data_IF_543205955568
#
_entry.id   IF_543205955568
#
_cell.length_a   1.000
_cell.length_b   1.000
_cell.length_c   1.000
_cell.angle_alpha   90.00
_cell.angle_beta   90.00
_cell.angle_gamma   90.00
#
_symmetry.space_group_name_H-M   'P 1'
#
loop_
_entity.id
_entity.type
_entity.pdbx_description
1 polymer ?
#
# COMPACT_ATOMS: atom_id res chain seq x y z
N UNK A 1 -62.07 -24.62 69.86
CA UNK A 1 -61.90 -23.09 69.37
C UNK A 1 -60.51 -23.10 68.70
N UNK A 2 -60.39 -23.03 67.13
CA UNK A 2 -60.61 -22.09 66.40
C UNK A 2 -59.51 -20.53 66.56
N UNK A 3 -58.43 -20.58 65.93
CA UNK A 3 -57.33 -19.53 65.91
C UNK A 3 -56.26 -19.78 64.26
N UNK A 4 -57.13 -19.69 63.68
CA UNK A 4 -56.27 -19.02 62.24
C UNK A 4 -55.96 -17.82 62.24
N UNK A 5 -54.27 -17.36 62.19
CA UNK A 5 -54.05 -16.03 61.82
C UNK A 5 -53.11 -16.16 60.43
N UNK A 6 -53.73 -15.83 59.96
CA UNK A 6 -52.37 -15.13 58.69
C UNK A 6 -52.59 -13.53 59.01
N UNK A 7 -52.30 -12.33 58.09
CA UNK A 7 -51.19 -12.06 57.53
C UNK A 7 -50.49 -10.94 58.30
N UNK A 8 -49.41 -10.33 57.59
CA UNK A 8 -48.87 -9.30 56.76
C UNK A 8 -47.42 -9.11 57.20
N UNK A 9 -46.78 -8.40 55.95
CA UNK A 9 -45.62 -7.35 55.75
C UNK A 9 -43.94 -7.81 56.34
N UNK A 10 -43.33 -7.84 55.27
CA UNK A 10 -41.64 -6.86 55.00
C UNK A 10 -41.27 -7.53 54.19
N UNK A 11 -41.14 -7.18 52.62
CA UNK A 11 -40.43 -5.67 52.33
C UNK A 11 -39.07 -5.93 52.18
N UNK A 12 -38.31 -6.16 51.72
CA UNK A 12 -36.37 -6.24 51.21
C UNK A 12 -35.63 -6.65 51.02
N UNK A 13 -34.49 -7.08 50.10
CA UNK A 13 -33.21 -7.30 49.68
C UNK A 13 -33.19 -8.41 50.19
N UNK A 14 -31.87 -9.10 49.27
CA UNK A 14 -31.14 -9.25 48.39
C UNK A 14 -30.63 -9.77 47.95
N UNK A 15 -30.04 -10.40 46.61
CA UNK A 15 -28.79 -9.96 46.01
C UNK A 15 -28.94 -11.09 45.14
N UNK A 16 -28.18 -10.77 44.20
CA UNK A 16 -27.48 -11.35 43.05
C UNK A 16 -27.76 -12.68 42.14
N UNK A 17 -28.08 -12.35 41.10
CA UNK A 17 -27.45 -13.18 40.01
C UNK A 17 -27.53 -12.31 38.59
N UNK A 18 -25.92 -12.11 38.44
CA UNK A 18 -25.17 -10.99 37.54
C UNK A 18 -26.45 -11.66 35.90
N UNK A 19 -26.79 -10.59 35.40
CA UNK A 19 -26.87 -10.26 34.37
C UNK A 19 -25.86 -10.67 32.98
N UNK A 20 -26.11 -11.47 32.48
CA UNK A 20 -25.47 -11.94 31.34
C UNK A 20 -25.45 -10.69 30.37
N UNK A 21 -24.25 -9.49 30.69
CA UNK A 21 -24.15 -8.84 29.72
C UNK A 21 -23.39 -9.53 28.57
N UNK A 22 -23.88 -9.41 27.24
CA UNK A 22 -23.29 -10.24 26.00
C UNK A 22 -22.39 -10.06 25.46
N UNK A 23 -21.48 -10.85 25.58
CA UNK A 23 -20.06 -11.01 25.07
C UNK A 23 -20.00 -10.53 23.65
N UNK A 24 -20.44 -9.08 23.91
CA UNK A 24 -19.98 -8.60 22.34
C UNK A 24 -18.40 -8.94 21.52
N UNK A 25 -18.47 -10.32 21.57
CA UNK A 25 -16.77 -10.73 20.34
C UNK A 25 -17.16 -10.30 19.29
N UNK A 26 -17.04 -8.48 18.95
CA UNK A 26 -16.39 -8.11 18.29
C UNK A 26 -15.12 -8.78 18.88
N UNK A 27 -14.75 -9.67 17.60
CA UNK A 27 -13.12 -10.16 16.90
C UNK A 27 -12.75 -8.76 16.85
N UNK A 28 -11.36 -8.16 17.85
CA UNK A 28 -10.74 -7.58 17.31
C UNK A 28 -10.34 -7.48 15.43
N UNK A 29 -10.75 -7.07 14.64
CA UNK A 29 -10.51 -7.27 13.34
C UNK A 29 -9.21 -6.72 13.52
N UNK A 30 -8.34 -7.78 13.35
CA UNK A 30 -6.64 -7.86 13.13
C UNK A 30 -6.29 -6.34 12.99
N UNK A 31 -5.62 -5.64 13.40
CA UNK A 31 -5.54 -4.40 12.70
C UNK A 31 -3.92 -4.68 12.11
N UNK A 32 -4.49 -5.35 10.33
CA UNK A 32 -3.69 -5.26 9.68
C UNK A 32 -3.22 -3.94 8.98
N UNK A 33 -1.85 -3.67 9.14
CA UNK A 33 -1.29 -2.89 9.00
C UNK A 33 -1.64 -1.87 7.86
N UNK A 34 -2.02 -0.50 7.88
CA UNK A 34 -2.79 0.27 6.88
C UNK A 34 -2.10 0.31 5.92
N UNK A 35 -3.05 -0.49 4.96
CA UNK A 35 -2.30 -0.86 2.82
C UNK A 35 -1.00 0.68 2.74
N UNK A 36 -0.50 0.18 2.20
CA UNK A 36 0.00 1.75 1.93
C UNK A 36 0.73 2.01 0.16
N UNK A 37 0.64 2.61 -0.99
CA UNK A 37 0.90 2.88 -2.06
C UNK A 37 1.63 3.67 -2.58
N UNK A 38 2.69 3.90 -3.18
CA UNK A 38 3.88 4.82 -3.73
C UNK A 38 3.79 4.76 -5.35
N UNK A 39 3.49 6.01 -6.24
CA UNK A 39 3.33 5.85 -7.83
C UNK A 39 4.46 6.36 -8.15
N UNK A 40 5.66 6.49 -8.49
CA UNK A 40 6.60 6.85 -9.51
C UNK A 40 6.27 7.07 -11.10
N UNK A 41 7.15 8.40 -11.32
CA UNK A 41 7.09 8.40 -12.58
C UNK A 41 8.31 8.90 -12.79
N UNK A 42 8.97 8.00 -13.93
CA UNK A 42 10.43 7.92 -14.67
C UNK A 42 10.26 8.70 -16.19
N UNK A 43 11.15 9.49 -16.29
CA UNK A 43 11.32 10.18 -17.73
C UNK A 43 12.70 10.14 -18.13
N UNK A 44 13.25 9.42 -18.98
CA UNK A 44 14.51 9.19 -19.35
C UNK A 44 15.22 10.88 -19.25
N UNK A 45 14.53 11.86 -19.90
CA UNK A 45 15.34 13.28 -20.27
C UNK A 45 15.31 13.71 -18.64
N UNK A 46 15.45 13.20 -17.41
CA UNK A 46 15.14 13.78 -16.40
C UNK A 46 16.16 13.24 -15.55
N UNK A 47 16.54 11.95 -16.16
CA UNK A 47 17.47 11.06 -15.15
C UNK A 47 16.99 10.21 -13.96
N UNK A 48 16.14 11.18 -12.83
CA UNK A 48 15.92 10.39 -11.79
C UNK A 48 14.35 10.38 -11.41
N UNK A 49 13.85 9.11 -11.09
CA UNK A 49 12.25 8.52 -11.31
C UNK A 49 12.19 9.55 -9.97
N UNK A 50 10.83 10.34 -10.32
CA UNK A 50 10.47 10.87 -9.25
C UNK A 50 8.67 10.57 -8.32
N UNK A 51 8.43 10.66 -7.12
CA UNK A 51 7.20 9.60 -6.22
C UNK A 51 6.07 11.20 -7.08
N UNK A 52 5.21 10.81 -7.76
CA UNK A 52 4.24 11.63 -7.94
C UNK A 52 2.52 11.40 -7.10
N UNK A 53 2.79 10.49 -6.48
CA UNK A 53 1.47 9.86 -6.10
C UNK A 53 2.13 9.04 -4.30
N UNK A 54 1.28 9.37 -3.48
CA UNK A 54 1.95 8.43 -2.23
C UNK A 54 -0.04 8.58 -1.20
N UNK A 55 -0.44 7.54 -0.63
CA UNK A 55 -1.48 7.00 -0.38
C UNK A 55 -1.56 5.87 0.53
N UNK A 56 -2.39 5.48 1.91
CA UNK A 56 -2.56 4.52 2.68
C UNK A 56 -3.99 4.46 2.60
N UNK A 57 -4.27 3.41 3.53
CA UNK A 57 -5.54 2.69 3.31
C UNK A 57 -6.42 2.83 2.35
N UNK A 58 -8.03 3.36 2.48
CA UNK A 58 -8.68 3.92 1.53
C UNK A 58 -7.63 4.59 -0.03
N UNK A 59 -7.31 5.26 -0.02
CA UNK A 59 -6.42 5.87 -1.01
C UNK A 59 -4.91 5.50 -1.37
N UNK A 60 -4.62 4.09 -0.64
CA UNK A 60 -4.18 3.36 -1.41
C UNK A 60 -4.43 2.81 -2.37
N UNK A 61 -5.36 2.04 -2.21
CA UNK A 61 -6.40 1.15 -2.72
C UNK A 61 -6.35 1.92 -3.90
N UNK A 62 -7.67 3.20 -4.05
CA UNK A 62 -7.27 4.15 -4.83
C UNK A 62 -6.36 4.46 -5.81
N UNK A 63 -5.19 4.27 -5.35
CA UNK A 63 -4.07 4.57 -6.49
C UNK A 63 -3.67 3.45 -7.46
N UNK A 64 -3.93 2.21 -6.50
CA UNK A 64 -3.48 0.86 -7.35
C UNK A 64 -4.82 0.47 -8.02
N UNK A 65 -6.30 0.87 -7.82
CA UNK A 65 -6.79 0.45 -8.75
C UNK A 65 -6.99 1.39 -9.64
N UNK A 66 -6.81 2.86 -10.08
CA UNK A 66 -6.19 3.97 -10.80
C UNK A 66 -5.07 3.11 -11.48
N UNK A 67 -4.15 2.98 -10.95
CA UNK A 67 -3.01 2.35 -12.29
C UNK A 67 -3.36 0.81 -12.84
N UNK A 68 -4.45 0.07 -12.45
CA UNK A 68 -4.84 -0.69 -13.22
C UNK A 68 -5.58 -0.70 -14.15
N UNK A 69 -6.35 0.07 -14.09
CA UNK A 69 -7.40 0.94 -14.80
C UNK A 69 -6.65 1.63 -16.09
N UNK A 70 -5.77 1.85 -15.89
CA UNK A 70 -4.64 2.33 -16.49
C UNK A 70 -3.75 2.04 -17.62
N UNK A 71 -3.70 0.83 -17.29
CA UNK A 71 -2.48 0.00 -17.29
C UNK A 71 -0.91 0.18 -17.08
N UNK A 72 -1.12 0.82 -16.25
CA UNK A 72 -0.09 1.25 -15.10
C UNK A 72 0.65 -0.10 -14.27
N UNK A 73 2.09 -0.65 -14.39
CA UNK A 73 2.35 -1.73 -13.63
C UNK A 73 2.30 -1.45 -12.00
N UNK A 74 1.64 -2.79 -11.63
CA UNK A 74 1.79 -2.76 -9.90
C UNK A 74 2.51 -3.78 -9.42
N UNK A 75 3.58 -3.60 -9.04
CA UNK A 75 4.31 -4.72 -8.00
C UNK A 75 3.74 -3.69 -6.64
N UNK A 76 4.00 -5.16 -6.07
CA UNK A 76 3.31 -5.82 -4.39
C UNK A 76 4.78 -5.44 -3.61
N UNK A 77 5.31 -4.59 -3.14
CA UNK A 77 6.39 -4.93 -2.26
C UNK A 77 6.56 -3.77 -1.17
N UNK A 78 6.21 -4.55 0.25
CA UNK A 78 5.75 -3.56 1.08
C UNK A 78 7.16 -3.25 2.13
N UNK A 79 8.30 -3.63 1.71
CA UNK A 79 9.47 -3.18 2.27
C UNK A 79 10.17 -2.01 1.47
N UNK A 80 10.12 -2.08 0.02
CA UNK A 80 9.98 -0.72 -0.74
C UNK A 80 8.91 -0.20 -0.61
N UNK A 81 7.68 0.15 -0.41
CA UNK A 81 6.61 0.95 -0.01
C UNK A 81 6.84 2.02 1.16
N UNK A 82 7.31 1.18 2.47
CA UNK A 82 7.88 1.76 3.91
C UNK A 82 8.65 2.96 3.66
N UNK A 83 9.91 2.47 2.38
CA UNK A 83 11.03 3.31 2.16
C UNK A 83 10.49 4.35 1.49
N UNK A 84 10.14 4.45 0.05
CA UNK A 84 9.34 5.41 -0.74
C UNK A 84 8.41 5.98 -0.25
N UNK A 85 7.93 5.54 1.00
CA UNK A 85 6.32 6.80 1.22
C UNK A 85 7.50 7.78 2.42
N UNK A 86 8.51 7.51 2.27
CA UNK A 86 9.02 8.78 3.91
C UNK A 86 9.46 9.76 2.44
N UNK A 87 9.82 9.49 1.31
CA UNK A 87 9.79 10.43 -0.01
C UNK A 87 8.53 11.44 -0.02
N UNK A 88 9.06 12.80 0.07
CA UNK A 88 7.77 14.23 -0.63
C UNK A 88 7.68 13.93 -1.72
N UNK A 89 6.20 14.50 -1.81
CA UNK A 89 5.38 14.63 -3.59
C UNK A 89 6.52 15.51 -4.32
N UNK A 90 6.65 14.89 -5.44
CA UNK A 90 7.59 15.16 -6.62
C UNK A 90 8.72 15.40 -6.42
N UNK A 91 8.96 14.43 -5.00
CA UNK A 91 10.68 13.99 -5.05
C UNK A 91 11.65 13.65 -6.02
N UNK A 92 12.54 13.76 -6.45
CA UNK A 92 13.53 12.82 -7.22
C UNK A 92 13.94 11.91 -5.93
N UNK A 93 13.94 10.10 -6.83
CA UNK A 93 14.39 9.16 -5.70
C UNK A 93 16.02 9.60 -5.39
N UNK A 94 16.43 9.42 -3.91
CA UNK A 94 17.79 9.45 -3.29
C UNK A 94 18.74 8.88 -4.18
N UNK A 95 20.04 9.11 -4.38
CA UNK A 95 20.71 8.06 -5.33
C UNK A 95 21.35 6.43 -4.44
N UNK A 96 21.31 6.57 -2.92
CA UNK A 96 21.09 5.38 -2.58
C UNK A 96 19.76 4.51 -2.57
N UNK A 97 18.41 5.08 -3.22
CA UNK A 97 17.63 3.50 -3.50
C UNK A 97 17.52 3.73 -5.31
N UNK A 98 18.80 3.76 -5.68
CA UNK A 98 18.69 4.30 -7.14
C UNK A 98 18.92 2.45 -7.68
N UNK A 99 19.34 1.71 -6.87
CA UNK A 99 19.66 0.47 -6.91
C UNK A 99 18.03 -0.33 -6.90
N UNK A 100 17.82 -0.12 -5.80
CA UNK A 100 16.27 -0.71 -5.04
C UNK A 100 15.23 -0.52 -6.51
N UNK A 101 15.19 0.74 -7.72
CA UNK A 101 14.17 0.93 -7.51
C UNK A 101 14.08 0.31 -9.38
N UNK A 102 15.77 0.47 -9.70
CA UNK A 102 16.35 -0.05 -11.11
C UNK A 102 16.04 -1.77 -10.99
N UNK A 103 16.05 -2.23 -10.00
CA UNK A 103 15.39 -3.62 -10.15
C UNK A 103 14.25 -3.55 -10.32
N UNK A 104 13.36 -2.63 -9.34
CA UNK A 104 11.93 -2.86 -10.36
C UNK A 104 11.83 -2.62 -11.33
N UNK A 105 11.95 -1.59 -11.97
CA UNK A 105 11.87 -1.44 -13.38
C UNK A 105 12.45 -2.19 -14.30
N UNK A 106 13.78 -3.36 -13.81
CA UNK A 106 14.06 -4.40 -15.11
C UNK A 106 13.05 -5.85 -14.71
N UNK A 107 12.46 -5.83 -13.25
CA UNK A 107 11.35 -6.57 -13.90
C UNK A 107 10.46 -6.26 -14.15
N UNK A 108 9.81 -5.51 -14.21
CA UNK A 108 8.64 -4.74 -15.43
C UNK A 108 9.38 -4.49 -16.53
N UNK A 109 10.62 -4.06 -17.72
CA UNK A 109 10.71 -4.29 -18.45
C UNK A 109 10.99 -5.83 -19.07
N UNK A 110 11.39 -6.66 -18.18
CA UNK A 110 11.56 -8.26 -18.29
C UNK A 110 9.90 -8.73 -18.64
N UNK A 111 8.76 -8.43 -17.68
CA UNK A 111 7.79 -8.71 -17.96
C UNK A 111 7.19 -8.45 -19.40
N UNK A 112 6.79 -6.94 -19.94
CA UNK A 112 6.62 -6.03 -20.90
C UNK A 112 7.65 -6.82 -22.15
N UNK A 113 8.83 -7.14 -21.88
CA UNK A 113 9.24 -7.35 -23.24
C UNK A 113 8.92 -9.05 -23.76
N UNK A 114 8.40 -9.61 -23.40
CA UNK A 114 6.97 -10.68 -23.65
C UNK A 114 5.71 -10.06 -24.19
N UNK A 115 5.11 -8.59 -23.76
CA UNK A 115 4.15 -8.20 -24.62
C UNK A 115 4.48 -6.77 -24.98
N UNK A 116 5.44 -6.63 -25.35
CA UNK A 116 5.64 -5.04 -26.22
C UNK A 116 6.85 -4.93 -26.43
N UNK A 117 7.38 -4.82 -27.61
CA UNK A 117 8.62 -4.42 -28.43
C UNK A 117 9.42 -3.32 -27.69
N UNK A 118 10.64 -3.18 -27.59
CA UNK A 118 11.53 -2.60 -27.91
C UNK A 118 11.15 -1.75 -29.03
N UNK A 119 10.72 -0.55 -28.58
CA UNK A 119 10.21 0.03 -29.87
C UNK A 119 10.78 2.01 -29.02
N UNK A 120 12.31 1.68 -29.15
CA UNK A 120 13.03 2.70 -29.00
C UNK A 120 14.26 3.34 -28.45
N UNK A 121 14.97 2.85 -27.32
CA UNK A 121 15.52 3.35 -26.74
C UNK A 121 17.33 2.66 -26.33
N UNK A 122 17.48 1.97 -27.37
CA UNK A 122 18.67 1.33 -27.49
C UNK A 122 19.45 0.80 -28.69
N UNK A 123 18.63 1.54 -29.91
CA UNK A 123 19.03 1.57 -30.99
C UNK A 123 20.23 3.16 -31.06
N UNK A 124 21.14 2.85 -30.42
CA UNK A 124 22.52 4.15 -29.97
C UNK A 124 23.01 3.82 -31.88
N UNK A 125 22.93 4.99 -32.36
CA UNK A 125 24.52 4.44 -33.70
C UNK A 125 25.23 4.95 -33.06
N UNK A 126 26.31 3.53 -32.19
CA UNK A 126 27.55 3.47 -31.87
C UNK A 126 28.28 3.73 -33.55
N UNK A 127 29.01 5.23 -33.17
CA UNK A 127 30.80 4.91 -33.67
C UNK A 127 30.28 5.18 -35.42
N UNK A 128 30.85 6.30 -35.77
CA UNK A 128 32.50 6.00 -36.35
C UNK A 128 32.78 7.55 -36.67
N UNK A 129 33.18 8.45 -35.62
CA UNK A 129 34.57 9.32 -35.68
C UNK A 129 35.98 8.65 -36.68
N UNK A 130 36.00 9.50 -37.31
CA UNK A 130 37.80 9.68 -37.75
C UNK A 130 37.81 9.59 -39.91
N UNK A 131 37.84 10.59 -40.02
CA UNK A 131 38.96 11.83 -39.81
C UNK A 131 39.92 11.27 -40.15
N UNK A 132 40.22 11.35 -41.58
CA UNK A 132 41.83 11.50 -41.91
C UNK A 132 42.21 10.50 -43.17
N UNK A 133 42.63 11.30 -44.10
CA UNK A 133 43.84 11.01 -45.58
C UNK A 133 42.39 11.09 -46.72
N UNK A 134 43.38 12.19 -47.37
CA UNK A 134 45.23 12.41 -47.43
C UNK A 134 44.67 13.06 -48.74
#
# INVERSE_FOLDING_TARGET
MSGNAQPGTEAASETGRMRQEGEGKGRRSAEEAPRAAVALRYDPAEGAPSVVAKGKGQLADEIVQRARENGVPVQEDRSLVEVLSKLDLNQQIPAELYELVAELLSFIYQTDRKAGALSGALDAPGGQEGGGRG
#
